data_IF_411758018482
#
_entry.id   IF_411758018482
#
_cell.length_a   1.000
_cell.length_b   1.000
_cell.length_c   1.000
_cell.angle_alpha   90.00
_cell.angle_beta   90.00
_cell.angle_gamma   90.00
#
_symmetry.space_group_name_H-M   'P 1'
#
loop_
_entity.id
_entity.type
_entity.pdbx_description
1 polymer ?
#
# COMPACT_ATOMS: atom_id res chain seq x y z
N UNK A 1 -42.75 -8.23 3.59
CA UNK A 1 -41.98 -7.52 4.44
C UNK A 1 -40.63 -7.79 4.64
N UNK A 2 -40.10 -9.25 4.29
CA UNK A 2 -38.75 -9.79 4.60
C UNK A 2 -37.80 -8.96 3.49
N UNK A 3 -37.69 -8.69 2.28
CA UNK A 3 -37.29 -8.31 1.13
C UNK A 3 -36.58 -6.66 1.75
N UNK A 4 -37.23 -6.18 2.33
CA UNK A 4 -36.88 -4.81 3.30
C UNK A 4 -35.41 -4.55 4.11
N UNK A 5 -35.77 -5.95 4.86
CA UNK A 5 -34.90 -5.81 5.85
C UNK A 5 -33.49 -6.08 5.28
N UNK A 6 -33.43 -6.98 4.15
CA UNK A 6 -32.06 -7.72 3.25
C UNK A 6 -31.62 -6.63 2.74
N UNK A 7 -32.68 -5.02 2.36
CA UNK A 7 -31.99 -4.20 1.72
C UNK A 7 -31.77 -3.25 2.24
N UNK A 8 -32.03 -3.07 3.82
CA UNK A 8 -31.42 -2.30 4.71
C UNK A 8 -30.55 -2.50 5.19
N UNK A 9 -29.95 -3.98 5.38
CA UNK A 9 -28.76 -4.67 5.15
C UNK A 9 -27.36 -4.27 4.76
N UNK A 10 -27.94 -4.56 3.40
CA UNK A 10 -27.02 -4.24 2.62
C UNK A 10 -26.81 -2.56 2.30
N UNK A 11 -27.48 -1.57 2.87
CA UNK A 11 -27.26 -0.54 3.22
C UNK A 11 -26.10 -0.26 4.23
N UNK A 12 -26.61 -1.09 5.23
CA UNK A 12 -25.81 -0.70 6.62
C UNK A 12 -24.52 -0.82 6.37
N UNK A 13 -24.01 -1.79 5.66
CA UNK A 13 -22.69 -2.54 4.82
C UNK A 13 -22.07 -1.31 4.91
N UNK A 14 -22.90 -0.34 4.22
CA UNK A 14 -21.61 0.91 3.54
C UNK A 14 -21.67 1.84 5.07
N UNK A 15 -21.02 1.38 6.18
CA UNK A 15 -20.66 2.35 7.24
C UNK A 15 -19.88 3.47 6.74
N UNK A 16 -20.21 4.98 6.36
CA UNK A 16 -19.63 5.98 6.36
C UNK A 16 -18.70 6.25 7.06
N UNK A 17 -17.25 6.08 7.17
CA UNK A 17 -16.47 6.02 8.10
C UNK A 17 -16.22 7.60 8.27
N UNK A 18 -16.65 8.17 9.25
CA UNK A 18 -17.09 9.64 9.99
C UNK A 18 -15.72 9.89 10.27
N UNK A 19 -14.31 9.07 10.73
CA UNK A 19 -13.54 9.86 10.79
C UNK A 19 -12.05 9.89 9.74
N UNK A 20 -11.57 10.71 9.53
CA UNK A 20 -9.98 10.93 9.34
C UNK A 20 -8.87 9.88 9.74
N UNK A 21 -8.26 9.24 8.02
CA UNK A 21 -7.56 8.24 8.50
C UNK A 21 -6.44 8.72 8.20
N UNK A 22 -5.00 8.90 8.94
CA UNK A 22 -3.85 8.91 8.79
C UNK A 22 -3.02 7.78 7.98
N UNK A 23 -2.37 8.89 6.87
CA UNK A 23 -1.68 7.36 5.90
C UNK A 23 -0.33 8.35 6.23
N UNK A 24 0.79 7.37 6.64
CA UNK A 24 1.93 7.75 6.60
C UNK A 24 2.80 7.65 5.71
N UNK A 25 3.66 8.28 4.97
CA UNK A 25 4.70 8.00 3.99
C UNK A 25 5.60 6.33 4.38
N UNK A 26 5.07 5.64 3.46
CA UNK A 26 5.94 4.66 3.22
C UNK A 26 7.05 4.47 3.01
N UNK A 27 7.57 5.42 2.76
CA UNK A 27 9.12 6.15 2.34
C UNK A 27 9.29 7.51 2.78
N UNK A 28 11.03 7.63 3.15
CA UNK A 28 11.05 9.35 3.15
C UNK A 28 11.40 9.76 1.44
N UNK A 29 10.58 10.89 1.65
CA UNK A 29 10.77 12.02 0.20
C UNK A 29 9.50 12.48 -0.16
N UNK A 30 9.36 13.10 -1.14
CA UNK A 30 8.78 13.95 -1.93
C UNK A 30 7.55 13.11 -2.64
N UNK A 31 6.55 14.00 -2.12
CA UNK A 31 5.11 13.12 -3.10
C UNK A 31 5.86 13.62 -4.38
N UNK A 32 5.32 13.02 -5.81
CA UNK A 32 5.12 14.17 -6.72
C UNK A 32 3.96 13.10 -7.45
N UNK A 33 2.99 13.59 -8.08
CA UNK A 33 2.10 13.55 -9.08
C UNK A 33 1.93 12.50 -9.55
N UNK A 34 0.94 11.65 -9.88
CA UNK A 34 0.91 10.18 -10.34
C UNK A 34 1.33 10.30 -11.99
N UNK A 35 0.59 11.08 -12.47
CA UNK A 35 1.13 12.51 -14.07
C UNK A 35 2.47 12.06 -14.48
N UNK A 36 3.39 12.42 -13.24
CA UNK A 36 4.39 12.36 -13.33
C UNK A 36 5.35 10.67 -13.67
N UNK A 37 4.57 10.44 -13.14
CA UNK A 37 5.13 8.97 -12.98
C UNK A 37 5.74 8.07 -14.48
N UNK A 38 7.00 7.83 -15.12
CA UNK A 38 7.05 7.58 -16.49
C UNK A 38 6.25 6.23 -16.87
N UNK A 39 5.25 6.08 -16.47
CA UNK A 39 4.28 4.69 -16.99
C UNK A 39 3.07 5.15 -17.19
N UNK A 40 2.32 4.54 -18.51
CA UNK A 40 1.26 5.35 -18.47
C UNK A 40 0.21 4.00 -17.72
N UNK A 41 0.42 3.15 -17.16
CA UNK A 41 -0.74 2.64 -16.41
C UNK A 41 -1.10 3.26 -15.09
N UNK A 42 -0.16 3.99 -14.27
CA UNK A 42 -0.03 4.38 -13.60
C UNK A 42 -0.25 5.96 -13.49
N UNK A 43 0.17 6.54 -14.64
CA UNK A 43 -0.19 7.86 -15.10
C UNK A 43 -1.65 8.39 -15.40
N UNK A 44 -2.04 7.15 -16.43
CA UNK A 44 -3.15 7.45 -16.77
C UNK A 44 -4.79 6.51 -15.68
N UNK A 45 -3.97 6.75 -14.60
CA UNK A 45 -4.80 6.00 -13.14
C UNK A 45 -5.66 5.02 -13.75
N UNK A 46 -5.55 3.94 -14.32
CA UNK A 46 -6.20 2.57 -14.85
C UNK A 46 -6.56 2.15 -13.82
N UNK A 47 -5.50 1.66 -12.62
CA UNK A 47 -5.58 0.98 -11.46
C UNK A 47 -6.41 2.19 -10.36
N UNK A 48 -6.38 2.67 -10.72
CA UNK A 48 -7.77 3.88 -9.58
C UNK A 48 -6.56 5.12 -8.91
N UNK A 49 -6.96 5.77 -8.27
CA UNK A 49 -6.40 7.19 -7.55
C UNK A 49 -5.12 6.61 -6.88
N UNK A 50 -4.05 7.12 -7.05
CA UNK A 50 -3.09 6.97 -6.06
C UNK A 50 -2.16 7.95 -6.19
N UNK A 51 -1.17 8.25 -5.43
CA UNK A 51 0.23 8.81 -5.02
C UNK A 51 1.71 8.14 -5.69
N UNK A 52 2.39 9.00 -6.14
CA UNK A 52 3.63 8.20 -6.11
C UNK A 52 4.43 9.25 -5.25
N UNK A 53 5.82 8.34 -4.55
CA UNK A 53 7.02 9.19 -3.91
C UNK A 53 8.09 8.92 -4.84
N UNK A 54 9.11 10.01 -4.82
CA UNK A 54 10.31 9.92 -5.25
C UNK A 54 11.13 9.22 -3.96
N UNK A 55 12.07 7.90 -3.90
CA UNK A 55 12.77 7.58 -2.75
C UNK A 55 14.17 8.19 -2.70
N UNK A 56 14.66 8.47 -1.90
CA UNK A 56 16.07 8.44 -2.00
C UNK A 56 16.53 7.60 -0.36
N UNK A 57 15.81 7.19 -0.24
CA UNK A 57 15.94 6.03 0.92
C UNK A 57 16.05 5.08 0.65
N UNK A 58 16.49 3.96 1.38
CA UNK A 58 16.17 2.04 1.11
C UNK A 58 15.71 1.61 2.01
N UNK A 59 14.61 2.29 2.42
CA UNK A 59 13.83 1.86 3.76
C UNK A 59 12.10 1.76 3.53
N UNK A 60 11.64 0.90 3.71
CA UNK A 60 10.35 0.79 3.63
C UNK A 60 9.36 0.59 4.92
N UNK A 61 8.49 1.12 5.24
CA UNK A 61 7.75 1.17 6.37
C UNK A 61 6.32 0.78 5.68
N UNK A 62 5.59 0.39 7.26
CA UNK A 62 3.91 0.61 7.48
C UNK A 62 3.71 1.70 7.24
N UNK A 63 2.42 1.95 6.45
CA UNK A 63 2.16 3.73 6.19
C UNK A 63 1.00 3.91 7.24
N UNK A 64 0.23 2.63 7.66
CA UNK A 64 -0.74 2.32 9.08
C UNK A 64 -0.30 1.61 10.05
N UNK A 65 -0.92 1.47 10.90
CA UNK A 65 -1.25 0.66 11.80
C UNK A 65 -2.00 -0.54 11.12
N UNK A 66 -1.70 -1.92 11.41
CA UNK A 66 -2.50 -3.10 10.84
C UNK A 66 -1.81 -4.24 10.47
N UNK A 67 -2.44 -5.33 9.60
CA UNK A 67 -1.90 -6.17 9.38
C UNK A 67 -1.51 -6.18 7.54
N UNK A 68 -0.38 -7.17 7.46
CA UNK A 68 0.13 -7.34 6.56
C UNK A 68 -0.58 -8.22 5.76
N UNK A 69 -0.82 -8.33 4.79
CA UNK A 69 -1.61 -8.89 3.48
C UNK A 69 -0.88 -10.16 3.08
N UNK A 70 -0.54 -9.04 1.91
CA UNK A 70 0.08 -10.33 0.76
C UNK A 70 1.66 -9.37 0.83
N UNK A 71 2.28 -10.31 0.82
CA UNK A 71 4.09 -10.16 0.34
C UNK A 71 4.42 -10.25 -1.05
N UNK A 72 4.04 -9.81 -1.75
CA UNK A 72 4.90 -10.23 -2.95
C UNK A 72 6.18 -11.34 -3.65
N UNK A 73 6.33 -12.06 -4.06
CA UNK A 73 7.63 -13.18 -4.03
C UNK A 73 9.32 -12.61 -4.46
N UNK A 74 9.03 -11.26 -5.56
CA UNK A 74 10.32 -10.90 -5.03
C UNK A 74 10.00 -9.13 -4.87
N UNK A 75 9.25 -9.47 -3.49
CA UNK A 75 9.48 -8.37 -2.25
C UNK A 75 9.75 -6.83 -2.88
N UNK A 76 9.24 -6.10 -3.97
CA UNK A 76 8.76 -5.29 -4.50
C UNK A 76 7.62 -4.49 -3.91
N UNK A 77 6.42 -5.21 -3.81
CA UNK A 77 5.08 -4.66 -3.41
C UNK A 77 4.91 -5.91 -2.06
N UNK A 78 3.60 -5.10 -1.67
CA UNK A 78 2.77 -5.65 -0.47
C UNK A 78 1.31 -4.60 -0.36
N UNK A 79 1.07 -5.63 0.18
CA UNK A 79 -0.93 -5.00 0.72
C UNK A 79 -0.87 -4.97 2.00
N UNK A 80 -1.32 -4.27 2.92
CA UNK A 80 -1.43 -3.94 4.30
C UNK A 80 -3.00 -3.57 4.74
N UNK A 81 -3.89 -3.80 5.56
CA UNK A 81 -5.11 -3.97 6.04
C UNK A 81 -4.65 -3.28 7.17
N UNK A 82 -5.46 -1.88 6.93
CA UNK A 82 -5.37 -1.02 8.63
C UNK A 82 -6.64 -1.71 9.03
N UNK A 83 -5.91 -1.42 10.77
CA UNK A 83 -7.14 -1.72 11.67
C UNK A 83 -8.43 -0.95 11.63
N UNK A 84 -8.61 -0.03 10.91
CA UNK A 84 -9.88 0.38 10.05
C UNK A 84 -10.69 -0.28 9.09
N UNK A 85 -10.25 -0.93 8.99
CA UNK A 85 -10.49 -1.71 7.56
C UNK A 85 -10.35 -1.58 6.12
N UNK A 86 -9.47 -0.72 5.85
CA UNK A 86 -8.93 0.00 4.37
C UNK A 86 -8.17 -0.93 4.12
N UNK A 87 -7.66 -1.34 3.28
CA UNK A 87 -6.98 -1.84 2.26
C UNK A 87 -6.03 -0.94 1.26
N UNK A 88 -4.49 -1.18 1.83
CA UNK A 88 -3.38 -0.34 0.79
C UNK A 88 -2.23 -0.91 0.36
N UNK A 89 -2.16 -0.40 -0.85
CA UNK A 89 -1.07 -1.50 -1.35
C UNK A 89 0.08 -0.39 -2.09
N UNK A 90 1.17 -1.06 -1.43
CA UNK A 90 2.36 0.04 -2.08
C UNK A 90 3.34 -1.00 -2.87
N UNK A 91 3.39 -0.45 -4.21
CA UNK A 91 4.56 -0.82 -5.31
C UNK A 91 5.81 -0.01 -5.12
N UNK A 92 6.86 -0.73 -5.53
CA UNK A 92 7.88 -0.23 -5.12
C UNK A 92 8.78 -0.56 -6.72
N UNK A 93 8.76 1.06 -7.11
CA UNK A 93 9.35 1.37 -8.46
C UNK A 93 8.51 0.64 -9.58
N UNK A 94 9.44 0.71 -11.02
CA UNK A 94 8.13 0.23 -11.93
C UNK A 94 9.14 -0.66 -12.81
N UNK A 95 8.55 -1.56 -13.15
CA UNK A 95 9.23 -2.92 -13.75
C UNK A 95 9.78 -3.88 -12.59
N UNK A 96 10.07 -3.61 -11.20
CA UNK A 96 10.75 -3.98 -10.64
C UNK A 96 10.98 -5.45 -9.75
N UNK A 97 9.55 -6.17 -10.74
CA UNK A 97 9.38 -7.54 -10.88
C UNK A 97 10.45 -8.25 -11.51
N UNK A 98 11.17 -7.79 -13.16
CA UNK A 98 11.98 -8.54 -13.32
C UNK A 98 13.19 -8.48 -12.78
N UNK A 99 13.40 -7.45 -11.69
CA UNK A 99 14.92 -8.02 -10.67
C UNK A 99 14.35 -8.88 -10.27
N UNK A 100 13.54 -10.25 -9.61
CA UNK A 100 13.33 -11.13 -9.42
C UNK A 100 13.79 -11.13 -7.70
N UNK A 101 13.54 -10.14 -7.21
CA UNK A 101 13.66 -10.27 -5.94
C UNK A 101 15.34 -9.46 -5.43
N UNK A 102 16.27 -9.38 -6.62
CA UNK A 102 17.55 -8.94 -6.43
C UNK A 102 17.38 -7.55 -5.80
N UNK A 103 18.18 -7.01 -4.62
CA UNK A 103 18.27 -5.60 -4.21
C UNK A 103 17.15 -6.12 -3.23
N UNK A 104 16.26 -6.52 -3.13
CA UNK A 104 15.28 -6.60 -2.23
C UNK A 104 15.52 -7.14 -0.61
N UNK A 105 14.95 -6.86 0.56
CA UNK A 105 15.37 -7.94 1.49
C UNK A 105 14.08 -7.36 2.38
N UNK A 106 13.48 -8.57 2.86
CA UNK A 106 12.55 -8.86 3.27
C UNK A 106 12.71 -9.07 4.74
N UNK A 107 12.20 -8.29 5.89
CA UNK A 107 12.17 -8.23 7.21
C UNK A 107 10.80 -8.91 7.74
N UNK A 108 9.40 -8.28 7.30
CA UNK A 108 8.70 -9.02 8.19
C UNK A 108 7.71 -9.97 6.94
N UNK A 109 6.78 -10.88 7.69
CA UNK A 109 6.30 -11.77 7.20
C UNK A 109 4.18 -11.36 6.97
N UNK A 110 4.01 -12.32 6.31
CA UNK A 110 2.28 -12.17 5.73
C UNK A 110 1.38 -12.32 7.15
N UNK A 111 0.56 -11.75 7.50
CA UNK A 111 0.07 -12.09 8.65
C UNK A 111 0.13 -10.88 9.97
N UNK A 112 1.22 -10.56 9.72
CA UNK A 112 1.98 -9.78 11.21
C UNK A 112 1.25 -8.35 11.48
N UNK A 113 1.00 -8.66 12.33
CA UNK A 113 0.13 -7.00 13.10
C UNK A 113 1.80 -6.06 12.71
N UNK A 114 1.72 -4.63 12.44
CA UNK A 114 2.78 -3.89 12.13
C UNK A 114 2.05 -2.65 12.95
N UNK A 115 2.83 -1.38 13.39
CA UNK A 115 2.72 -0.55 13.58
C UNK A 115 3.21 0.71 12.51
N UNK A 116 2.37 1.60 12.79
CA UNK A 116 3.06 2.85 11.66
C UNK A 116 4.61 3.13 11.66
N UNK A 117 5.08 3.26 10.78
CA UNK A 117 6.67 3.51 10.44
C UNK A 117 7.21 2.18 10.90
N UNK A 118 6.82 1.08 11.08
CA UNK A 118 7.15 -0.24 11.54
C UNK A 118 7.44 -0.90 10.19
N UNK A 119 9.37 -1.01 10.23
CA UNK A 119 9.85 -1.40 8.82
C UNK A 119 9.66 -2.81 8.69
N UNK A 120 9.13 -2.64 6.86
CA UNK A 120 8.93 -3.95 6.53
C UNK A 120 9.54 -4.69 5.23
N UNK A 121 10.55 -3.76 4.64
CA UNK A 121 11.82 -4.21 3.82
C UNK A 121 12.92 -3.05 3.63
N UNK A 122 13.74 -3.71 3.39
CA UNK A 122 15.34 -2.56 2.73
C UNK A 122 15.39 -3.00 1.08
N UNK A 123 15.39 -1.42 0.24
CA UNK A 123 16.78 -2.07 -0.94
C UNK A 123 18.03 -2.04 -0.34
N UNK A 124 19.01 -2.95 -1.09
CA UNK A 124 20.09 -3.18 -0.88
C UNK A 124 21.18 -2.46 -1.97
N UNK A 125 20.43 -2.32 -3.00
CA UNK A 125 21.24 -1.53 -4.29
C UNK A 125 21.00 0.01 -4.43
N UNK A 126 22.17 0.44 -5.06
CA UNK A 126 22.28 2.03 -4.77
C UNK A 126 21.17 2.25 -5.72
N UNK A 127 20.33 3.34 -5.55
CA UNK A 127 19.55 3.94 -6.40
C UNK A 127 20.09 4.50 -7.56
#
# INVERSE_FOLDING_TARGET
>A
MRFFNKLKSLVSACTQYTGSIEIVAPLSRNIVNIENVPDVVFAEKIVGDRIAIKPIGNQMSSPVNGTIGKIFDTNHAFSITSDTGIELFVHFGIDTVELKGEGFFRIDKEGQSVKKVTLLSSLICPL
#
